data_IF_340143129864
#
_entry.id   IF_340143129864
#
_cell.length_a   1.000
_cell.length_b   1.000
_cell.length_c   1.000
_cell.angle_alpha   90.00
_cell.angle_beta   90.00
_cell.angle_gamma   90.00
#
_symmetry.space_group_name_H-M   'P 1'
#
loop_
_entity.id
_entity.type
_entity.pdbx_description
1 polymer ?
#
# COMPACT_ATOMS: atom_id res chain seq x y z
N UNK A 1 23.59 -30.09 5.85
CA UNK A 1 22.44 -29.91 5.03
C UNK A 1 21.95 -28.78 6.00
N UNK A 2 21.66 -27.54 5.18
CA UNK A 2 20.62 -26.43 5.42
C UNK A 2 19.88 -25.73 4.16
N UNK A 3 18.92 -25.93 3.96
CA UNK A 3 18.35 -25.60 3.00
C UNK A 3 17.92 -24.02 2.76
N UNK A 4 18.08 -23.12 2.32
CA UNK A 4 17.81 -22.13 1.78
C UNK A 4 16.30 -21.86 1.63
N UNK A 5 15.91 -21.33 2.56
CA UNK A 5 14.36 -20.82 2.35
C UNK A 5 14.13 -19.96 1.43
N UNK A 6 13.44 -20.71 0.23
CA UNK A 6 12.91 -19.51 -0.40
C UNK A 6 11.37 -19.11 -0.25
N UNK A 7 12.03 -17.48 0.13
CA UNK A 7 11.13 -16.70 0.67
C UNK A 7 9.65 -17.33 -0.40
N UNK A 8 8.50 -17.71 0.62
CA UNK A 8 7.37 -18.45 0.00
C UNK A 8 6.83 -16.80 -0.31
N UNK A 9 6.49 -16.43 -1.34
CA UNK A 9 6.23 -15.51 -2.31
C UNK A 9 4.55 -15.09 -1.67
N UNK A 10 4.26 -16.01 -0.99
CA UNK A 10 2.41 -15.79 -0.46
C UNK A 10 2.96 -15.06 0.85
N UNK A 11 3.79 -15.61 1.86
CA UNK A 11 4.53 -15.02 2.85
C UNK A 11 4.14 -13.58 3.93
N UNK A 12 4.13 -12.81 2.69
CA UNK A 12 3.57 -11.31 3.16
C UNK A 12 2.26 -10.62 3.67
N UNK A 13 1.31 -11.49 3.85
CA UNK A 13 0.04 -11.32 4.48
C UNK A 13 0.81 -11.12 6.09
N UNK A 14 -0.07 -10.26 6.74
CA UNK A 14 0.10 -9.85 8.30
C UNK A 14 1.59 -9.26 8.41
N UNK A 15 2.35 -8.74 7.84
CA UNK A 15 3.92 -8.21 7.81
C UNK A 15 3.49 -6.51 7.60
N UNK A 16 3.85 -5.84 8.43
CA UNK A 16 3.78 -4.32 8.86
C UNK A 16 4.34 -3.66 7.50
N UNK A 17 4.02 -2.31 6.83
CA UNK A 17 4.64 -1.71 6.15
C UNK A 17 4.11 -0.07 7.35
N UNK A 18 5.41 0.76 7.13
CA UNK A 18 5.55 1.74 7.52
C UNK A 18 5.62 2.98 6.73
N UNK A 19 4.87 3.78 6.80
CA UNK A 19 5.19 5.03 5.12
C UNK A 19 5.03 6.59 6.01
N UNK A 20 6.66 6.66 6.21
CA UNK A 20 7.00 7.51 6.82
C UNK A 20 7.64 8.60 6.02
N UNK A 21 6.94 9.91 6.73
CA UNK A 21 8.11 11.21 6.06
C UNK A 21 9.60 11.29 6.30
N UNK A 22 10.20 11.93 6.06
CA UNK A 22 11.71 12.26 6.56
C UNK A 22 11.70 12.85 7.95
N UNK A 23 10.36 13.22 8.58
CA UNK A 23 10.24 13.66 10.18
C UNK A 23 10.07 12.33 10.97
N UNK A 24 9.80 11.35 10.60
CA UNK A 24 10.16 9.73 10.77
C UNK A 24 8.11 9.77 11.74
N UNK A 25 7.45 10.54 10.98
CA UNK A 25 5.76 10.87 10.98
C UNK A 25 4.64 9.68 9.70
N UNK A 26 4.09 9.48 10.20
CA UNK A 26 3.04 8.82 8.97
C UNK A 26 1.72 7.64 9.43
N UNK A 27 2.17 6.98 8.57
CA UNK A 27 0.71 5.54 8.99
C UNK A 27 1.67 4.20 9.11
N UNK A 28 1.12 3.36 9.75
CA UNK A 28 1.33 2.23 10.53
C UNK A 28 0.26 1.45 9.65
N UNK A 29 0.56 0.36 8.17
CA UNK A 29 -0.46 -0.29 7.86
C UNK A 29 0.39 -1.89 7.86
N UNK A 30 -0.58 -2.83 7.79
CA UNK A 30 -0.17 -4.14 6.98
C UNK A 30 -0.73 -4.81 6.03
N UNK A 31 0.12 -5.67 5.44
CA UNK A 31 -0.71 -6.62 4.29
C UNK A 31 -1.54 -7.74 4.83
N UNK A 32 -2.85 -6.94 4.33
CA UNK A 32 -4.06 -7.58 4.18
C UNK A 32 -4.01 -9.32 3.58
N UNK A 33 -3.69 -9.23 2.34
CA UNK A 33 -3.73 -10.37 1.16
C UNK A 33 -2.95 -9.76 0.38
N UNK A 34 -2.35 -10.81 0.05
CA UNK A 34 -1.37 -10.52 -1.76
C UNK A 34 -1.51 -12.19 -2.34
N UNK A 35 -2.14 -11.81 -3.18
CA UNK A 35 -1.87 -12.69 -4.30
C UNK A 35 -0.96 -12.97 -5.47
N UNK A 36 0.20 -13.04 -5.54
CA UNK A 36 1.16 -12.08 -6.61
C UNK A 36 0.60 -12.29 -7.71
N UNK A 37 1.02 -11.34 -8.29
CA UNK A 37 0.76 -10.68 -9.75
C UNK A 37 -0.41 -10.16 -10.00
N UNK A 38 -1.39 -10.91 -9.08
CA UNK A 38 -2.68 -10.60 -9.21
C UNK A 38 -3.45 -9.45 -8.30
N UNK A 39 -2.95 -9.33 -7.23
CA UNK A 39 -3.62 -8.75 -5.80
C UNK A 39 -2.79 -8.45 -4.69
N UNK A 40 -2.80 -6.90 -4.20
CA UNK A 40 -2.25 -6.93 -3.42
C UNK A 40 -2.97 -6.02 -2.49
N UNK A 41 -3.46 -6.45 -1.20
CA UNK A 41 -4.42 -5.57 0.03
C UNK A 41 -3.56 -5.03 0.98
N UNK A 42 -3.42 -3.25 1.10
CA UNK A 42 -3.19 -2.71 2.03
C UNK A 42 -4.01 -2.47 2.96
N UNK A 43 -3.77 -2.55 4.33
CA UNK A 43 -4.80 -2.29 5.76
C UNK A 43 -3.91 -0.79 6.43
N UNK A 44 -4.43 0.01 6.34
CA UNK A 44 -3.81 1.36 6.75
C UNK A 44 -4.37 1.28 8.80
N UNK A 45 -3.21 0.77 9.32
CA UNK A 45 -4.00 0.55 10.83
C UNK A 45 -3.74 1.52 11.91
N UNK A 46 -3.49 2.74 11.49
CA UNK A 46 -3.20 4.31 12.37
C UNK A 46 -1.73 5.06 12.29
N UNK A 47 -1.61 5.84 13.13
CA UNK A 47 -0.36 7.14 13.02
C UNK A 47 0.68 6.44 13.46
N UNK A 48 1.37 7.08 12.94
CA UNK A 48 2.84 6.97 13.49
C UNK A 48 3.65 8.79 14.01
N UNK A 49 3.34 8.93 15.23
CA UNK A 49 3.87 10.53 15.63
C UNK A 49 5.31 10.33 16.63
N UNK A 50 6.07 11.17 16.91
CA UNK A 50 6.59 11.41 17.71
C UNK A 50 7.53 9.47 17.79
N UNK A 51 7.74 9.01 16.80
CA UNK A 51 7.91 7.44 17.03
C UNK A 51 6.70 6.45 17.45
N UNK A 52 5.68 6.74 18.21
CA UNK A 52 4.58 6.02 18.79
C UNK A 52 3.62 5.79 17.88
N UNK A 53 3.26 4.66 17.59
CA UNK A 53 2.25 3.88 16.82
C UNK A 53 0.82 4.59 17.43
N UNK A 54 -0.07 5.29 17.13
CA UNK A 54 -1.41 4.86 17.53
C UNK A 54 -2.31 4.53 16.82
N UNK A 55 -3.07 3.65 17.38
CA UNK A 55 -3.88 2.36 16.40
C UNK A 55 -5.03 2.44 17.17
N UNK A 56 -5.68 3.21 18.25
CA UNK A 56 -7.03 3.00 18.97
C UNK A 56 -7.28 4.10 19.68
N UNK A 57 -6.91 4.94 19.49
CA UNK A 57 -7.59 6.37 19.84
C UNK A 57 -8.79 7.00 18.79
N UNK A 58 -9.66 7.42 19.57
CA UNK A 58 -11.18 7.71 18.89
C UNK A 58 -10.83 8.37 17.51
N UNK A 59 -10.02 9.25 17.59
CA UNK A 59 -9.38 9.41 16.04
C UNK A 59 -8.98 8.79 15.21
N UNK A 60 -8.52 7.80 15.58
CA UNK A 60 -7.93 6.77 14.73
C UNK A 60 -9.46 6.00 14.08
N UNK A 61 -10.05 5.30 15.18
CA UNK A 61 -11.29 4.79 14.94
C UNK A 61 -11.89 5.39 13.79
N UNK A 62 -11.68 6.54 13.99
CA UNK A 62 -12.86 7.56 12.70
C UNK A 62 -12.67 6.91 11.23
N UNK A 63 -11.41 6.51 10.79
CA UNK A 63 -11.09 6.38 9.66
C UNK A 63 -10.19 4.69 9.11
N UNK A 64 -9.74 3.97 10.53
CA UNK A 64 -9.34 2.64 10.52
C UNK A 64 -10.38 1.84 10.74
N UNK A 65 -9.80 0.60 10.15
CA UNK A 65 -9.41 0.50 8.91
C UNK A 65 -9.77 0.63 8.13
N UNK A 66 -9.00 1.64 6.78
CA UNK A 66 -8.82 1.93 5.61
C UNK A 66 -7.90 1.05 4.79
N UNK A 67 -8.78 0.64 3.75
CA UNK A 67 -8.02 -0.39 2.69
C UNK A 67 -7.46 0.21 1.62
N UNK A 68 -6.40 -0.03 0.72
CA UNK A 68 -5.70 0.34 -0.07
C UNK A 68 -5.61 -0.63 -1.13
N UNK A 69 -6.04 -1.02 -2.22
CA UNK A 69 -5.98 -2.27 -2.69
C UNK A 69 -6.08 -2.47 -4.02
N UNK A 70 -4.72 -2.94 -4.15
CA UNK A 70 -4.76 -3.17 -5.92
C UNK A 70 -4.40 -4.59 -6.41
N UNK A 71 -5.33 -4.34 -8.18
CA UNK A 71 -5.44 -5.13 -8.72
C UNK A 71 -4.56 -5.17 -9.97
N UNK A 72 -4.32 -6.17 -9.88
CA UNK A 72 -3.20 -6.58 -11.90
C UNK A 72 -3.69 -7.33 -12.51
N UNK A 73 -4.47 -6.84 -13.58
CA UNK A 73 -4.79 -7.64 -14.88
C UNK A 73 -4.06 -7.62 -16.06
N UNK A 74 -3.65 -8.62 -16.23
CA UNK A 74 -2.56 -8.90 -17.94
C UNK A 74 -3.61 -8.83 -18.85
N UNK A 75 -3.03 -7.72 -20.02
CA UNK A 75 -3.59 -7.64 -21.02
C UNK A 75 -3.02 -7.80 -22.36
N UNK A 76 -3.50 -7.54 -23.52
CA UNK A 76 -2.43 -7.46 -24.89
C UNK A 76 -1.00 -6.70 -24.82
N UNK A 77 -1.27 -5.69 -24.16
CA UNK A 77 -0.48 -4.34 -24.01
C UNK A 77 0.35 -4.07 -23.34
N UNK A 78 0.03 -4.88 -22.17
CA UNK A 78 0.80 -5.21 -20.79
C UNK A 78 -0.09 -5.45 -19.65
N UNK A 79 -0.12 -4.37 -18.38
CA UNK A 79 -0.51 -4.60 -17.26
C UNK A 79 -1.89 -3.35 -16.87
N UNK A 80 -3.12 -3.87 -16.58
CA UNK A 80 -3.89 -2.98 -15.73
C UNK A 80 -3.85 -3.22 -14.36
N UNK A 81 -3.50 -1.78 -14.16
CA UNK A 81 -3.27 -1.81 -12.53
C UNK A 81 -4.78 -0.68 -12.01
N UNK A 82 -5.86 -1.66 -11.27
CA UNK A 82 -6.39 -0.99 -10.90
C UNK A 82 -6.00 -0.43 -9.35
N UNK A 83 -6.89 0.80 -9.10
CA UNK A 83 -6.25 1.05 -7.96
C UNK A 83 -7.71 1.50 -7.22
N UNK A 84 -8.31 0.65 -5.82
CA UNK A 84 -9.44 1.07 -4.97
C UNK A 84 -8.97 1.54 -3.58
N UNK A 85 -9.27 3.01 -3.37
CA UNK A 85 -9.05 3.32 -1.86
C UNK A 85 -9.93 3.57 -0.87
N UNK A 86 -10.03 3.25 0.26
CA UNK A 86 -11.24 3.94 0.99
C UNK A 86 -11.05 5.39 1.64
N UNK A 87 -11.19 6.35 1.36
CA UNK A 87 -11.33 7.77 1.82
C UNK A 87 -12.31 7.79 2.24
N UNK A 88 -12.10 9.02 3.53
CA UNK A 88 -13.00 9.66 4.25
C UNK A 88 -13.05 11.56 3.47
N UNK A 89 -13.99 11.81 4.20
CA UNK A 89 -14.47 13.34 2.84
C UNK A 89 -13.18 14.17 3.29
N UNK A 90 -12.58 13.94 4.38
CA UNK A 90 -11.10 15.08 5.09
C UNK A 90 -10.07 14.40 4.08
N UNK A 91 -9.63 13.37 3.40
CA UNK A 91 -8.81 13.11 2.29
C UNK A 91 -9.21 13.28 1.05
N UNK A 92 -10.26 13.88 0.17
CA UNK A 92 -10.99 14.01 -0.66
C UNK A 92 -10.41 14.44 -1.88
N UNK A 93 -9.24 15.93 -1.24
CA UNK A 93 -8.10 16.00 -2.09
C UNK A 93 -7.09 14.97 -2.43
N UNK A 94 -6.81 13.95 -1.61
CA UNK A 94 -5.93 12.79 -2.31
C UNK A 94 -6.44 12.37 -4.36
N UNK A 95 -8.00 12.17 -4.15
CA UNK A 95 -8.37 12.13 -5.31
C UNK A 95 -7.69 12.65 -6.35
N UNK A 96 -7.29 13.98 -6.41
CA UNK A 96 -6.53 14.47 -7.56
C UNK A 96 -5.09 14.54 -7.42
N UNK A 97 -4.49 13.36 -6.53
CA UNK A 97 -3.44 13.32 -6.83
C UNK A 97 -2.62 11.88 -7.27
N UNK A 98 -3.78 10.96 -7.32
CA UNK A 98 -3.74 9.30 -7.70
C UNK A 98 -3.31 9.21 -9.22
N UNK A 99 -3.99 10.38 -9.94
CA UNK A 99 -3.37 10.62 -11.57
C UNK A 99 -1.91 10.61 -11.57
N UNK A 100 -1.52 11.16 -10.70
CA UNK A 100 0.04 11.70 -10.83
C UNK A 100 0.84 10.99 -10.44
N UNK A 101 0.32 10.11 -9.19
CA UNK A 101 1.49 9.10 -8.79
C UNK A 101 0.99 7.47 -9.63
N UNK A 102 0.01 7.84 -10.28
CA UNK A 102 -0.50 6.26 -11.08
C UNK A 102 0.77 6.72 -12.67
N UNK A 103 0.51 8.05 -12.74
CA UNK A 103 1.42 8.57 -14.20
C UNK A 103 3.32 8.36 -14.09
N UNK A 104 3.77 8.44 -12.56
CA UNK A 104 5.16 8.60 -12.04
C UNK A 104 5.32 6.95 -12.24
N UNK A 105 4.57 5.89 -11.62
CA UNK A 105 4.88 4.42 -11.79
C UNK A 105 4.77 4.28 -12.86
N UNK A 106 3.70 4.00 -13.86
CA UNK A 106 3.93 4.09 -15.22
C UNK A 106 5.09 4.05 -16.28
N UNK A 107 5.50 5.59 -15.12
CA UNK A 107 7.01 6.32 -16.19
C UNK A 107 7.86 5.07 -15.25
N UNK A 108 7.93 4.74 -14.32
CA UNK A 108 9.10 3.99 -13.61
C UNK A 108 9.01 2.02 -13.85
N UNK A 109 7.90 2.37 -14.79
CA UNK A 109 7.61 0.45 -14.75
C UNK A 109 8.14 0.19 -16.19
N UNK A 110 8.10 1.50 -17.40
CA UNK A 110 8.22 1.07 -18.47
C UNK A 110 9.31 1.96 -19.45
N UNK A 111 9.83 2.86 -18.15
CA UNK A 111 11.00 3.37 -18.38
C UNK A 111 12.16 1.65 -18.63
N UNK A 112 12.40 1.28 -19.86
CA UNK A 112 13.70 0.64 -20.28
C UNK A 112 14.91 0.50 -19.11
N UNK A 113 15.02 -0.19 -18.38
CA UNK A 113 16.47 -0.15 -18.02
C UNK A 113 17.24 -1.19 -18.75
N UNK A 114 18.45 0.11 -19.52
CA UNK A 114 19.03 -0.41 -20.37
C UNK A 114 20.10 -0.87 -19.65
#
# INVERSE_FOLDING_TARGET
MSNPRKLDRRSLEGRRIRFLTPSGEGVISEIAENRPNEFISIRHLGYIADGVEDTGSEAIRAWAPAYENYTFTATPQGTRLTVDQDMTDEFESMVETWPKALGALKALCEKRVR
#
